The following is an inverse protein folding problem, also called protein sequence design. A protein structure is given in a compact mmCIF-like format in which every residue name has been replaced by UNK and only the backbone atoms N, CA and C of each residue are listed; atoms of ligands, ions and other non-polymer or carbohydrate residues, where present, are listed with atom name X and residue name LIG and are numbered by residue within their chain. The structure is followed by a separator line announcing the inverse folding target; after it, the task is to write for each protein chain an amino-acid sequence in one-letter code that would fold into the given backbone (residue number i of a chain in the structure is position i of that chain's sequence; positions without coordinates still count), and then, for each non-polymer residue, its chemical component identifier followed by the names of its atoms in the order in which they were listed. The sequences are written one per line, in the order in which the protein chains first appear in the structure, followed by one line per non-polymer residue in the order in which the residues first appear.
data_IF_494456501482
#
_entry.id   IF_494456501482
#
_cell.length_a   1.000
_cell.length_b   1.000
_cell.length_c   1.000
_cell.angle_alpha   90.00
_cell.angle_beta   90.00
_cell.angle_gamma   90.00
#
_symmetry.space_group_name_H-M   'P 1'
#
loop_
_entity.id
_entity.type
_entity.pdbx_description
1 polymer ?
#
# COMPACT_ATOMS: atom_id res chain seq x y z
N UNK A 1 -30.67 -8.44 -14.01
CA UNK A 1 -29.22 -8.43 -12.98
C UNK A 1 -30.06 -8.70 -11.94
N UNK A 2 -29.71 -10.20 -11.06
CA UNK A 2 -29.71 -10.30 -9.98
C UNK A 2 -28.63 -10.01 -9.31
N UNK A 3 -28.78 -9.16 -7.82
CA UNK A 3 -27.83 -8.72 -7.06
C UNK A 3 -27.85 -9.54 -5.67
N UNK A 4 -26.66 -9.66 -5.64
CA UNK A 4 -26.48 -10.65 -4.67
C UNK A 4 -25.60 -10.05 -3.37
N UNK A 5 -25.87 -9.90 -2.26
CA UNK A 5 -25.04 -9.24 -1.47
C UNK A 5 -24.18 -10.37 -0.72
N UNK A 6 -23.03 -10.83 -0.59
CA UNK A 6 -22.08 -11.59 0.10
C UNK A 6 -21.62 -11.13 1.66
N UNK A 7 -21.78 -9.65 2.18
CA UNK A 7 -21.53 -9.18 2.90
C UNK A 7 -22.25 -8.13 3.35
N UNK A 8 -22.79 -7.33 4.13
CA UNK A 8 -23.24 -6.39 4.61
C UNK A 8 -22.26 -5.64 5.68
N UNK A 9 -21.73 -4.47 5.70
CA UNK A 9 -21.33 -3.84 6.64
C UNK A 9 -22.25 -2.75 7.76
N UNK A 10 -22.03 -3.47 8.60
CA UNK A 10 -23.45 -3.00 9.83
C UNK A 10 -22.28 -2.74 10.58
N UNK A 11 -21.53 -1.21 11.01
CA UNK A 11 -21.24 -0.68 12.22
C UNK A 11 -21.74 -0.77 13.20
N UNK A 12 -21.17 -1.49 14.34
CA UNK A 12 -21.39 -1.95 15.82
C UNK A 12 -20.76 -0.48 16.57
N UNK A 13 -21.71 0.25 17.28
CA UNK A 13 -20.95 1.18 18.50
C UNK A 13 -20.40 -0.10 19.75
N UNK A 14 -19.43 -0.50 19.91
CA UNK A 14 -18.47 -0.87 20.94
C UNK A 14 -19.21 0.55 22.63
N UNK A 15 -20.60 0.15 23.48
CA UNK A 15 -20.64 0.46 24.45
C UNK A 15 -19.69 0.48 25.81
N UNK A 16 -18.75 -0.32 26.11
CA UNK A 16 -17.97 -0.61 26.44
C UNK A 16 -16.48 -0.98 25.82
N UNK A 17 -15.64 -0.36 25.90
CA UNK A 17 -13.81 -1.18 25.61
C UNK A 17 -13.33 -0.47 26.06
N UNK A 18 -12.05 -1.59 26.34
CA UNK A 18 -10.12 -1.22 27.13
C UNK A 18 -9.42 -1.24 25.63
N UNK A 19 -8.77 0.23 25.80
CA UNK A 19 -8.23 0.74 25.14
C UNK A 19 -6.90 -0.31 24.63
N UNK A 20 -6.12 -1.11 25.72
CA UNK A 20 -5.48 -1.98 25.20
C UNK A 20 -5.99 -3.31 24.32
N UNK A 21 -7.13 -3.77 24.67
CA UNK A 21 -7.68 -4.46 24.31
C UNK A 21 -8.05 -4.53 22.96
N UNK A 22 -8.26 -3.77 22.23
CA UNK A 22 -8.84 -2.98 20.76
C UNK A 22 -7.77 -3.26 20.01
N UNK A 23 -6.16 -2.36 20.83
CA UNK A 23 -4.90 -2.51 20.27
C UNK A 23 -4.53 -4.24 20.34
N UNK A 24 -4.79 -4.75 21.13
CA UNK A 24 -4.33 -6.20 20.89
C UNK A 24 -5.15 -6.61 19.89
N UNK A 25 -6.59 -6.35 19.51
CA UNK A 25 -7.16 -7.04 18.99
C UNK A 25 -6.68 -7.07 17.13
N UNK A 26 -6.65 -5.56 17.21
CA UNK A 26 -6.31 -4.90 15.88
C UNK A 26 -4.65 -5.60 15.50
N UNK A 27 -4.11 -5.45 16.27
CA UNK A 27 -2.75 -5.91 16.03
C UNK A 27 -2.63 -7.56 15.52
N UNK A 28 -3.64 -8.53 16.16
CA UNK A 28 -3.76 -9.59 15.52
C UNK A 28 -4.28 -9.71 14.33
N UNK A 29 -5.49 -8.76 13.84
CA UNK A 29 -6.03 -9.34 12.78
C UNK A 29 -5.31 -8.44 11.57
N UNK A 30 -4.26 -7.24 12.05
CA UNK A 30 -3.07 -6.96 10.61
C UNK A 30 -2.19 -8.33 10.60
N UNK A 31 -1.34 -8.52 12.10
CA UNK A 31 -0.52 -9.40 11.54
C UNK A 31 -0.96 -11.29 10.67
N UNK A 32 -2.19 -10.98 11.03
CA UNK A 32 -3.29 -12.31 10.31
C UNK A 32 -3.54 -12.21 9.14
N UNK A 33 -3.61 -10.73 8.80
CA UNK A 33 -3.92 -10.15 7.12
C UNK A 33 -2.86 -9.89 6.77
N UNK A 34 -1.73 -9.49 7.12
CA UNK A 34 -0.11 -10.30 6.43
C UNK A 34 0.15 -11.36 6.32
N UNK A 35 0.28 -12.15 7.07
CA UNK A 35 0.67 -13.23 7.32
C UNK A 35 -0.52 -14.49 5.87
N UNK A 36 -1.86 -13.61 5.89
CA UNK A 36 -2.35 -14.49 4.39
C UNK A 36 -1.73 -13.72 3.09
N UNK A 37 -1.72 -12.58 3.25
CA UNK A 37 -0.61 -12.06 2.09
C UNK A 37 0.89 -12.63 2.11
N UNK A 38 1.66 -13.07 2.80
CA UNK A 38 2.81 -13.64 2.93
C UNK A 38 2.19 -15.24 2.21
N UNK A 39 1.52 -15.69 2.39
CA UNK A 39 1.05 -17.24 2.17
C UNK A 39 0.31 -17.00 0.58
N UNK A 40 -0.22 -16.06 -0.17
CA UNK A 40 -0.69 -15.65 -1.18
C UNK A 40 0.63 -15.88 -2.04
N UNK A 41 1.53 -15.32 -1.57
CA UNK A 41 2.74 -14.61 -2.63
C UNK A 41 3.23 -15.53 -3.05
N UNK A 42 3.32 -16.93 -2.26
CA UNK A 42 4.15 -18.00 -2.58
C UNK A 42 5.66 -17.94 -2.58
N UNK A 43 6.29 -17.48 -2.25
CA UNK A 43 7.80 -17.38 -1.80
C UNK A 43 8.30 -15.95 -2.68
N UNK A 44 7.49 -15.62 -3.87
CA UNK A 44 7.62 -14.39 -5.04
C UNK A 44 8.27 -13.31 -3.92
N UNK A 45 8.68 -12.37 -4.60
CA UNK A 45 9.48 -11.58 -3.92
C UNK A 45 8.11 -10.30 -3.84
N UNK A 46 8.01 -9.47 -2.60
CA UNK A 46 7.34 -8.27 -2.01
C UNK A 46 8.12 -7.33 -2.70
N UNK A 47 7.33 -6.50 -3.14
CA UNK A 47 7.60 -4.66 -3.36
C UNK A 47 6.77 -3.94 -3.09
N UNK A 48 7.43 -3.50 -1.78
CA UNK A 48 6.94 -2.32 -1.26
C UNK A 48 7.47 -0.38 -1.56
N UNK A 49 6.00 0.11 -2.14
CA UNK A 49 6.38 1.68 -2.13
C UNK A 49 5.76 2.03 -0.19
N UNK A 50 7.34 2.67 -0.36
CA UNK A 50 7.63 2.72 1.20
C UNK A 50 7.68 4.56 1.37
N UNK A 51 6.98 5.04 1.99
CA UNK A 51 7.03 6.54 2.59
C UNK A 51 7.17 6.79 3.67
N UNK A 52 7.24 7.94 4.17
CA UNK A 52 7.09 8.38 5.59
C UNK A 52 5.57 8.19 5.95
N UNK A 53 4.97 8.11 5.34
CA UNK A 53 3.58 7.54 6.12
C UNK A 53 3.20 6.21 7.14
N UNK A 54 2.32 6.19 8.09
CA UNK A 54 2.20 5.09 8.89
C UNK A 54 1.75 3.44 7.89
N UNK A 55 1.16 4.19 6.97
CA UNK A 55 0.88 2.55 6.59
C UNK A 55 1.28 1.99 5.92
N UNK A 56 2.13 2.33 4.77
CA UNK A 56 3.47 1.84 4.40
C UNK A 56 4.32 1.48 5.21
N UNK A 57 5.26 2.01 5.71
CA UNK A 57 5.38 1.45 7.31
C UNK A 57 5.17 0.47 7.94
N UNK A 58 4.07 0.43 8.40
CA UNK A 58 3.06 -0.66 8.71
C UNK A 58 2.97 -1.93 8.63
N UNK A 59 2.97 -1.99 6.70
CA UNK A 59 3.24 -3.39 5.67
C UNK A 59 4.75 -3.43 6.03
N UNK A 60 6.09 -2.98 5.72
CA UNK A 60 7.13 -2.68 5.84
C UNK A 60 7.17 -3.58 7.25
N UNK A 61 6.91 -3.25 8.30
CA UNK A 61 7.83 -3.92 9.72
C UNK A 61 6.91 -4.98 9.87
N UNK A 62 5.17 -5.04 9.48
CA UNK A 62 4.67 -6.27 10.10
C UNK A 62 5.02 -7.36 9.04
N UNK A 63 5.64 -7.15 7.85
CA UNK A 63 6.55 -8.41 7.09
C UNK A 63 7.70 -8.64 7.48
N UNK A 64 8.37 -7.33 8.55
CA UNK A 64 9.59 -7.61 8.82
C UNK A 64 9.59 -9.00 10.22
N UNK A 65 8.31 -8.57 11.27
CA UNK A 65 7.38 -9.09 12.23
C UNK A 65 7.82 -10.64 11.64
N UNK A 66 6.76 -10.98 10.58
CA UNK A 66 6.55 -12.21 10.91
C UNK A 66 7.31 -12.79 10.00
N UNK A 67 9.44 -12.18 10.02
CA UNK A 67 10.44 -12.86 8.84
C UNK A 67 10.20 -12.95 7.82
N UNK A 68 9.45 -12.57 6.93
CA UNK A 68 9.69 -12.10 5.45
C UNK A 68 11.15 -11.65 5.33
N UNK A 69 11.90 -12.35 3.91
CA UNK A 69 12.83 -11.65 4.09
C UNK A 69 13.28 -11.00 2.79
N UNK A 70 12.67 -11.87 1.51
CA UNK A 70 12.42 -11.80 -0.06
C UNK A 70 11.60 -10.14 0.04
N UNK A 71 11.98 -8.55 0.27
CA UNK A 71 10.89 -7.62 0.33
C UNK A 71 12.17 -6.39 -0.30
N UNK A 72 11.93 -5.77 -1.14
CA UNK A 72 12.44 -4.72 -1.30
C UNK A 72 11.54 -3.59 -1.42
N UNK A 73 12.33 -2.59 -0.86
CA UNK A 73 11.18 -1.22 -0.82
C UNK A 73 11.66 -0.05 -1.67
N UNK A 74 10.95 0.59 -2.17
CA UNK A 74 11.78 1.66 -2.63
C UNK A 74 10.90 3.15 -2.65
N UNK A 75 11.22 4.31 -2.54
CA UNK A 75 10.64 5.65 -2.45
C UNK A 75 10.88 6.58 -3.85
N UNK A 76 10.17 7.26 -4.28
CA UNK A 76 10.42 7.78 -5.48
C UNK A 76 10.00 9.64 -5.05
N UNK A 77 10.59 10.68 -5.47
CA UNK A 77 10.25 11.50 -5.71
C UNK A 77 11.25 12.79 -5.98
N UNK A 78 11.80 14.29 -5.13
CA UNK A 78 12.89 14.84 -5.18
C UNK A 78 13.92 14.46 -4.69
N UNK A 79 14.89 14.34 -4.51
CA UNK A 79 16.24 14.34 -3.86
C UNK A 79 15.96 15.33 -2.64
N UNK A 80 16.19 14.51 -1.40
CA UNK A 80 16.18 15.34 -0.34
C UNK A 80 15.27 15.70 -0.05
N UNK A 81 14.29 15.30 0.12
CA UNK A 81 12.58 15.30 0.59
C UNK A 81 12.98 14.02 1.80
N UNK A 82 11.93 14.92 2.75
CA UNK A 82 11.69 13.95 4.55
C UNK A 82 10.98 12.66 3.78
N UNK A 83 9.85 12.37 3.08
CA UNK A 83 9.79 10.89 2.68
C UNK A 83 10.80 9.95 1.93
N UNK A 84 11.34 10.63 1.14
CA UNK A 84 12.52 9.62 0.44
C UNK A 84 13.86 9.20 1.79
N UNK A 85 14.31 10.17 2.75
CA UNK A 85 14.91 9.99 3.69
C UNK A 85 14.66 9.34 4.87
N UNK A 86 13.68 9.34 5.01
CA UNK A 86 12.85 8.70 6.13
C UNK A 86 12.42 7.06 5.46
N UNK A 87 12.10 6.91 4.56
CA UNK A 87 11.63 5.87 3.85
C UNK A 87 13.19 5.07 3.77
N UNK A 88 14.29 5.69 3.52
CA UNK A 88 15.47 5.13 3.61
C UNK A 88 16.07 4.55 5.18
N UNK A 89 16.02 5.93 5.70
CA UNK A 89 16.00 4.91 7.56
C UNK A 89 15.66 3.82 8.17
N UNK A 90 13.88 3.85 7.36
CA UNK A 90 13.43 2.70 7.41
C UNK A 90 13.51 1.82 7.51
N UNK A 91 14.12 1.59 6.07
CA UNK A 91 14.64 0.45 5.34
C UNK A 91 16.26 -0.14 6.03
N UNK A 92 16.93 0.62 5.94
CA UNK A 92 18.31 0.33 7.08
C UNK A 92 17.91 -0.09 8.04
N UNK A 93 16.97 -0.04 9.10
CA UNK A 93 16.79 -0.61 10.36
C UNK A 93 15.68 -1.89 9.83
N UNK A 94 14.92 -2.09 9.09
CA UNK A 94 14.54 -3.20 8.90
C UNK A 94 15.13 -4.29 8.50
N UNK A 95 16.44 -3.90 7.58
CA UNK A 95 17.58 -4.56 6.85
C UNK A 95 16.80 -5.27 5.47
N UNK A 96 16.38 -4.02 5.32
CA UNK A 96 15.66 -4.50 3.77
C UNK A 96 16.00 -3.42 2.08
N UNK A 97 16.71 -4.20 1.65
CA UNK A 97 17.35 -3.60 0.31
C UNK A 97 16.01 -2.17 -0.21
N UNK A 98 16.38 -1.04 -0.54
CA UNK A 98 16.14 0.29 -0.35
C UNK A 98 16.41 0.71 -1.87
N UNK A 99 15.57 0.87 -2.91
CA UNK A 99 15.76 1.86 -3.85
C UNK A 99 15.03 3.08 -3.77
N UNK A 100 16.01 3.82 -4.83
CA UNK A 100 15.12 5.53 -5.10
C UNK A 100 14.93 5.70 -6.37
N UNK A 101 13.82 5.80 -6.62
CA UNK A 101 13.56 6.46 -7.86
C UNK A 101 13.43 8.25 -7.95
N UNK A 102 14.10 8.69 -8.88
CA UNK A 102 14.23 10.04 -8.62
C UNK A 102 13.24 10.79 -9.66
N UNK A 103 12.45 11.90 -9.41
CA UNK A 103 11.39 12.17 -9.84
C UNK A 103 11.62 13.15 -11.45
N UNK A 104 11.59 12.63 -12.26
CA UNK A 104 11.96 13.38 -13.63
C UNK A 104 10.85 13.70 -14.54
N UNK A 105 10.31 14.64 -14.20
CA UNK A 105 9.07 14.98 -15.04
C UNK A 105 8.89 14.35 -16.70
N UNK A 106 10.05 15.02 -17.65
CA UNK A 106 9.99 14.48 -19.03
C UNK A 106 10.36 12.53 -18.92
N UNK A 107 10.86 11.97 -18.12
CA UNK A 107 10.73 10.66 -18.21
C UNK A 107 9.00 10.14 -17.75
N UNK A 108 8.69 10.85 -16.82
CA UNK A 108 7.18 10.07 -16.62
C UNK A 108 6.64 10.77 -17.60
N UNK A 109 6.50 11.88 -18.01
CA UNK A 109 5.41 12.18 -18.80
C UNK A 109 5.61 11.42 -20.42
N UNK A 110 6.73 10.70 -21.10
CA UNK A 110 7.00 9.93 -21.54
C UNK A 110 6.61 8.77 -21.48
N UNK A 111 6.45 8.29 -20.58
CA UNK A 111 6.06 7.16 -20.44
C UNK A 111 4.63 6.92 -20.15
N UNK A 112 4.05 7.68 -19.76
CA UNK A 112 2.44 8.05 -20.06
C UNK A 112 1.67 8.34 -21.69
N UNK A 113 2.99 8.81 -22.35
CA UNK A 113 2.64 8.71 -23.54
C UNK A 113 2.76 7.61 -24.50
N UNK A 114 3.57 6.54 -24.34
CA UNK A 114 3.75 5.19 -25.05
C UNK A 114 3.36 4.10 -24.83
N UNK A 115 2.85 3.18 -25.73
CA UNK A 115 3.14 2.24 -25.97
C UNK A 115 2.73 1.34 -24.85
N UNK A 116 3.37 1.38 -24.16
CA UNK A 116 3.90 0.08 -23.10
C UNK A 116 2.87 0.86 -22.12
N UNK A 117 2.66 1.96 -21.70
CA UNK A 117 1.31 2.35 -20.59
C UNK A 117 0.06 2.14 -21.62
N UNK A 118 -0.03 2.55 -22.75
CA UNK A 118 -1.31 2.13 -23.38
C UNK A 118 -1.73 0.53 -23.21
N UNK A 119 -0.77 -0.20 -22.99
CA UNK A 119 -0.49 -1.77 -23.54
C UNK A 119 -1.08 -1.86 -22.01
N UNK A 120 -0.66 -1.66 -20.70
CA UNK A 120 -1.43 -1.78 -19.51
C UNK A 120 -2.84 -1.63 -19.24
N UNK A 121 -2.95 -0.34 -19.58
CA UNK A 121 -4.40 0.44 -19.87
C UNK A 121 -5.21 -0.68 -20.09
N UNK A 122 -4.70 -1.21 -21.59
CA UNK A 122 -5.91 -2.19 -22.38
C UNK A 122 -5.74 -3.67 -21.53
N UNK A 123 -4.76 -4.34 -21.04
CA UNK A 123 -4.33 -5.18 -20.14
C UNK A 123 -5.08 -5.16 -18.91
N UNK A 124 -5.47 -3.77 -18.29
CA UNK A 124 -5.83 -4.07 -16.91
C UNK A 124 -7.04 -4.39 -16.94
N UNK A 125 -7.27 -5.63 -16.04
CA UNK A 125 -8.20 -5.93 -15.91
C UNK A 125 -9.05 -5.71 -14.64
N UNK A 126 -10.02 -4.49 -14.51
CA UNK A 126 -10.69 -4.02 -13.04
C UNK A 126 -11.92 -4.44 -13.49
N UNK A 127 -13.47 -5.17 -12.79
CA UNK A 127 -14.66 -5.15 -13.03
C UNK A 127 -15.11 -3.76 -12.18
N UNK A 128 -13.98 -3.35 -10.95
CA UNK A 128 -14.12 -2.34 -9.62
C UNK A 128 -14.36 -0.45 -9.90
N UNK A 129 -12.51 -1.09 -10.71
CA UNK A 129 -12.07 0.52 -10.75
C UNK A 129 -11.83 0.62 -12.02
N UNK A 130 -10.96 1.98 -12.58
CA UNK A 130 -9.77 1.88 -13.37
C UNK A 130 -8.68 1.81 -13.23
N UNK A 131 -7.85 1.39 -14.23
CA UNK A 131 -6.37 1.04 -13.92
C UNK A 131 -5.73 2.13 -12.93
N UNK A 132 -5.21 1.46 -11.83
CA UNK A 132 -4.53 2.12 -11.12
C UNK A 132 -2.68 2.78 -11.80
N UNK A 133 -2.98 3.92 -11.61
CA UNK A 133 -1.82 5.43 -12.34
C UNK A 133 -0.81 5.20 -11.15
N UNK A 134 -1.31 5.32 -9.63
CA UNK A 134 0.09 5.22 -8.99
C UNK A 134 1.02 4.26 -8.44
N UNK A 135 2.27 4.56 -8.74
CA UNK A 135 3.59 3.64 -8.98
C UNK A 135 3.50 3.08 -10.15
N UNK A 136 3.03 3.55 -11.18
CA UNK A 136 3.30 2.80 -12.48
C UNK A 136 4.31 2.83 -12.98
N UNK A 137 4.85 3.64 -13.03
CA UNK A 137 6.33 4.33 -13.65
C UNK A 137 7.16 4.21 -12.78
N UNK A 138 7.13 3.55 -11.87
CA UNK A 138 8.36 3.35 -10.73
C UNK A 138 8.30 1.95 -10.57
N UNK A 139 7.10 1.29 -10.99
CA UNK A 139 7.67 -0.36 -10.78
C UNK A 139 8.26 -0.88 -12.17
N UNK A 140 7.49 0.23 -13.49
CA UNK A 140 8.21 0.08 -14.63
C UNK A 140 10.13 0.15 -14.89
N UNK A 141 10.31 1.57 -14.08
CA UNK A 141 11.79 1.80 -14.41
C UNK A 141 12.50 0.85 -13.30
N UNK A 142 12.10 0.24 -11.98
CA UNK A 142 12.56 -0.75 -11.86
C UNK A 142 12.63 -2.34 -11.99
N UNK A 143 11.68 -2.42 -13.04
CA UNK A 143 11.91 -3.76 -13.64
C UNK A 143 12.75 -3.31 -14.96
N UNK A 144 13.03 -2.50 -15.65
CA UNK A 144 13.68 -1.95 -16.31
C UNK A 144 15.23 -1.76 -15.89
N UNK A 145 16.06 -1.74 -15.13
CA UNK A 145 16.76 -1.95 -14.20
C UNK A 145 16.98 -3.15 -13.29
N UNK A 146 16.16 -4.27 -13.92
CA UNK A 146 16.32 -5.40 -13.56
C UNK A 146 16.47 -5.81 -11.95
N UNK A 147 16.18 -4.96 -10.73
CA UNK A 147 15.89 -4.79 -9.22
C UNK A 147 15.12 -5.34 -8.65
N UNK A 148 14.08 -5.81 -9.11
CA UNK A 148 12.70 -6.53 -8.83
C UNK A 148 12.84 -7.59 -9.76
N UNK A 149 11.93 -8.95 -9.16
CA UNK A 149 11.82 -9.99 -10.02
C UNK A 149 10.55 -9.47 -10.58
N UNK A 150 10.27 -10.62 -11.90
CA UNK A 150 9.37 -10.42 -12.88
C UNK A 150 8.09 -10.49 -12.05
N UNK A 151 8.28 -11.73 -11.05
CA UNK A 151 7.05 -12.38 -10.67
C UNK A 151 6.35 -11.48 -9.48
N UNK A 152 7.47 -10.26 -8.90
CA UNK A 152 7.25 -9.29 -7.75
C UNK A 152 5.58 -8.98 -7.74
N UNK A 153 5.52 -9.19 -6.56
CA UNK A 153 3.90 -9.02 -6.17
C UNK A 153 4.59 -7.68 -5.29
N UNK A 154 3.76 -6.48 -5.92
CA UNK A 154 3.58 -5.05 -5.15
C UNK A 154 2.51 -4.68 -3.72
N UNK A 155 3.19 -4.73 -2.80
CA UNK A 155 2.03 -4.31 -1.45
C UNK A 155 2.30 -3.27 -1.18
N UNK A 156 1.04 -2.48 -1.40
CA UNK A 156 0.80 -0.69 -0.91
C UNK A 156 0.81 -0.95 0.57
N UNK A 157 0.13 0.55 1.28
CA UNK A 157 -0.62 1.14 2.18
C UNK A 157 -1.90 1.42 2.21
N UNK A 158 -2.22 1.48 0.95
CA UNK A 158 -3.55 2.47 0.76
C UNK A 158 -4.06 1.47 1.27
N UNK A 159 -5.40 2.47 1.54
CA UNK A 159 -6.57 1.93 2.56
C UNK A 159 -6.59 2.32 3.80
N UNK A 160 -5.38 2.28 4.60
CA UNK A 160 -4.95 2.50 5.39
C UNK A 160 -5.54 3.43 6.32
N UNK A 161 -5.73 4.75 5.87
CA UNK A 161 -6.35 6.30 6.38
C UNK A 161 -7.37 5.81 5.96
N UNK A 162 -8.60 4.90 5.42
CA UNK A 162 -9.78 4.19 5.38
C UNK A 162 -10.23 3.59 6.65
N UNK A 163 -9.03 3.09 7.09
CA UNK A 163 -9.77 2.50 8.08
C UNK A 163 -9.34 3.34 9.43
N UNK A 164 -8.74 4.21 9.58
CA UNK A 164 -8.42 4.79 10.68
C UNK A 164 -8.96 6.37 10.51
N UNK A 165 -9.99 6.41 9.67
CA UNK A 165 -10.87 7.54 9.65
C UNK A 165 -10.12 8.88 9.34
N UNK A 166 -9.04 8.72 8.08
CA UNK A 166 -8.17 9.94 7.54
C UNK A 166 -9.30 10.71 6.48
N UNK A 167 -10.00 10.30 5.91
CA UNK A 167 -11.12 10.74 5.26
C UNK A 167 -11.92 11.27 5.67
N UNK A 168 -12.32 10.97 7.04
CA UNK A 168 -13.29 12.43 8.06
C UNK A 168 -13.12 13.67 7.50
N UNK A 169 -13.70 14.44 7.10
CA UNK A 169 -13.46 15.92 7.22
C UNK A 169 -13.51 16.28 8.97
N UNK A 170 -12.45 17.17 9.02
CA UNK A 170 -12.66 17.51 10.41
C UNK A 170 -13.49 18.71 10.71
N UNK A 171 -14.09 18.35 11.84
CA UNK A 171 -15.30 19.01 12.40
C UNK A 171 -16.71 18.08 11.69
N UNK A 172 -16.76 17.29 11.24
CA UNK A 172 -18.13 16.34 10.94
C UNK A 172 -18.58 15.42 12.46
N UNK A 173 -19.54 16.37 12.85
CA UNK A 173 -19.82 15.80 14.34
C UNK A 173 -20.43 14.13 14.04
N UNK A 174 -19.94 12.95 14.43
CA UNK A 174 -20.25 11.91 14.31
C UNK A 174 -21.52 11.44 15.12
N UNK A 175 -21.95 12.14 16.09
CA UNK A 175 -23.30 12.49 16.88
C UNK A 175 -24.71 12.35 16.79
N UNK A 176 -24.27 13.35 15.25
CA UNK A 176 -25.33 13.50 14.25
C UNK A 176 -25.67 12.48 13.00
N UNK A 177 -27.26 12.12 13.20
CA UNK A 177 -27.31 11.15 12.08
C UNK A 177 -27.37 12.23 11.03
N UNK A 178 -26.50 11.49 10.51
CA UNK A 178 -26.51 11.81 9.17
C UNK A 178 -27.08 11.18 7.84
N UNK A 179 -28.62 11.67 7.97
CA UNK A 179 -29.13 10.99 6.75
C UNK A 179 -29.07 11.45 5.52
N UNK A 180 -28.06 10.67 4.69
CA UNK A 180 -27.71 10.17 3.36
C UNK A 180 -29.58 10.68 2.42
#
# INVERSE_FOLDING_TARGET
IHKTFYYEYVPQELSFYKYEKLKENLTKVLLSTLQKTIDSVNNRQIVVPLSAGNDSRLVASGLKKLGYKNVVCFSYGRSGNYEVETSKKVCEILGYKWIYIQDEFKKKRNFFLSDVYEKYVNTFESYASVPNIQDIYEVYELKKMAVIDDDAVIVNGNSGDFISGGHIPVGVNLDEDVSL
#
